data_IF_248825195177
#
_entry.id   IF_248825195177
#
_cell.length_a   1.000
_cell.length_b   1.000
_cell.length_c   1.000
_cell.angle_alpha   90.00
_cell.angle_beta   90.00
_cell.angle_gamma   90.00
#
_symmetry.space_group_name_H-M   'P 1'
#
loop_
_entity.id
_entity.type
_entity.pdbx_description
1 polymer ?
#
# COMPACT_ATOMS: atom_id res chain seq x y z
N UNK A 1 -12.39 -21.07 -13.10
CA UNK A 1 -12.27 -19.92 -12.30
C UNK A 1 -11.62 -19.30 -11.40
N UNK A 2 -10.76 -18.45 -11.54
CA UNK A 2 -9.77 -18.15 -10.67
C UNK A 2 -10.12 -17.54 -9.25
N UNK A 3 -9.93 -17.92 -8.03
CA UNK A 3 -10.85 -17.05 -6.72
C UNK A 3 -9.85 -15.46 -6.65
N UNK A 4 -10.40 -15.02 -6.76
CA UNK A 4 -9.66 -13.41 -5.65
C UNK A 4 -9.54 -13.55 -4.20
N UNK A 5 -8.78 -12.94 -3.32
CA UNK A 5 -8.36 -13.10 -2.26
C UNK A 5 -8.02 -11.97 -1.92
N UNK A 6 -8.62 -11.54 -0.83
CA UNK A 6 -8.17 -9.75 -0.31
C UNK A 6 -6.45 -10.20 0.95
N UNK A 7 -5.98 -9.55 0.73
CA UNK A 7 -4.50 -9.46 1.68
C UNK A 7 -4.87 -8.26 2.78
N UNK A 8 -5.11 -8.46 3.99
CA UNK A 8 -4.81 -6.68 4.49
C UNK A 8 -4.01 -6.57 5.58
N UNK A 9 -2.98 -5.79 5.57
CA UNK A 9 -1.74 -5.03 6.32
C UNK A 9 -2.44 -3.70 7.01
N UNK A 10 -1.80 -3.58 8.24
CA UNK A 10 -1.53 -2.23 8.90
C UNK A 10 -0.56 -1.96 9.14
N UNK A 11 0.24 -0.36 9.25
CA UNK A 11 1.19 0.17 9.84
C UNK A 11 1.12 1.23 10.93
N UNK A 12 1.73 1.82 11.38
CA UNK A 12 1.63 3.20 12.18
C UNK A 12 2.98 4.11 12.11
N UNK A 13 2.41 5.28 12.07
CA UNK A 13 3.57 6.32 11.79
C UNK A 13 3.69 7.54 13.41
N UNK A 14 4.82 7.62 13.83
CA UNK A 14 4.91 8.44 14.86
C UNK A 14 4.67 10.32 14.12
N UNK A 15 4.76 10.33 13.00
CA UNK A 15 4.57 11.84 12.21
C UNK A 15 3.47 11.93 11.22
N UNK A 16 2.91 12.62 11.34
CA UNK A 16 2.09 12.93 10.24
C UNK A 16 2.52 14.15 9.14
N UNK A 17 3.66 13.15 8.26
CA UNK A 17 4.33 14.14 7.10
C UNK A 17 4.53 13.43 6.09
N UNK A 18 4.75 13.67 4.92
CA UNK A 18 4.75 12.78 3.64
C UNK A 18 5.56 11.46 3.70
N UNK A 19 7.01 11.45 4.23
CA UNK A 19 7.78 11.15 3.98
C UNK A 19 7.69 9.68 5.36
N UNK A 20 7.03 10.10 6.50
CA UNK A 20 6.56 9.20 7.64
C UNK A 20 5.84 7.96 6.88
N UNK A 21 4.26 8.88 6.08
CA UNK A 21 3.30 7.91 5.51
C UNK A 21 3.77 7.13 4.39
N UNK A 22 4.70 7.98 3.51
CA UNK A 22 4.99 6.86 2.36
C UNK A 22 6.15 5.85 2.52
N UNK A 23 6.75 6.31 3.41
CA UNK A 23 8.14 4.88 4.17
C UNK A 23 7.29 4.17 4.87
N UNK A 24 6.29 4.33 5.67
CA UNK A 24 5.52 3.28 6.36
C UNK A 24 5.00 2.53 5.37
N UNK A 25 4.49 3.08 5.02
CA UNK A 25 3.19 2.04 4.15
C UNK A 25 4.19 1.44 3.07
N UNK A 26 5.21 1.81 2.31
CA UNK A 26 6.46 1.15 1.20
C UNK A 26 6.66 -0.06 2.29
N UNK A 27 7.08 0.13 3.45
CA UNK A 27 8.02 -0.46 4.16
C UNK A 27 6.14 -1.81 4.42
N UNK A 28 5.14 -1.43 4.33
CA UNK A 28 4.06 -2.30 4.84
C UNK A 28 3.95 -3.12 3.29
N UNK A 29 3.75 -2.54 2.40
CA UNK A 29 3.56 -3.10 0.66
C UNK A 29 4.84 -4.41 0.58
N UNK A 30 6.08 -4.03 0.81
CA UNK A 30 7.05 -5.09 0.42
C UNK A 30 6.88 -6.39 1.29
N UNK A 31 6.31 -6.23 2.70
CA UNK A 31 6.66 -6.96 3.68
C UNK A 31 5.19 -8.62 2.92
N UNK A 32 4.20 -7.61 2.77
CA UNK A 32 2.64 -8.14 2.16
C UNK A 32 3.24 -8.73 1.23
N UNK A 33 4.04 -8.15 0.00
CA UNK A 33 4.43 -8.70 -1.12
C UNK A 33 5.13 -9.84 -0.86
N UNK A 34 6.31 -9.65 -0.14
CA UNK A 34 7.43 -11.40 0.35
C UNK A 34 6.66 -12.21 1.23
N UNK A 35 5.19 -11.53 1.94
CA UNK A 35 5.26 -12.64 3.09
C UNK A 35 4.26 -13.83 1.79
N UNK A 36 3.82 -12.99 0.93
CA UNK A 36 2.82 -13.90 -0.23
C UNK A 36 2.87 -14.50 -1.53
N UNK A 37 4.63 -14.14 -1.99
CA UNK A 37 5.37 -14.77 -2.86
C UNK A 37 4.61 -13.70 -4.26
N UNK A 38 3.72 -12.66 -3.92
CA UNK A 38 3.19 -11.86 -4.82
C UNK A 38 3.67 -11.58 -6.10
N UNK A 39 3.76 -11.48 -7.43
CA UNK A 39 3.74 -10.37 -8.42
C UNK A 39 2.84 -9.53 -9.10
N UNK A 40 3.34 -8.28 -9.58
CA UNK A 40 2.54 -7.14 -9.70
C UNK A 40 0.86 -7.23 -10.75
N UNK A 41 1.68 -8.53 -11.64
CA UNK A 41 0.21 -9.17 -12.05
C UNK A 41 -0.87 -9.70 -11.98
N UNK A 42 -0.68 -10.58 -10.40
CA UNK A 42 -1.54 -11.23 -9.63
C UNK A 42 -2.74 -10.02 -9.12
N UNK A 43 -2.10 -8.61 -9.11
CA UNK A 43 -2.67 -7.52 -7.82
C UNK A 43 -3.71 -6.98 -8.69
N UNK A 44 -4.93 -7.56 -8.66
CA UNK A 44 -6.54 -6.73 -9.36
C UNK A 44 -6.46 -5.08 -9.06
N UNK A 45 -6.12 -4.88 -7.36
CA UNK A 45 -6.63 -3.59 -6.86
C UNK A 45 -6.27 -3.16 -5.39
N UNK A 46 -5.84 -2.40 -4.72
CA UNK A 46 -5.54 -1.77 -3.74
C UNK A 46 -6.16 -0.66 -3.10
N UNK A 47 -6.70 -1.19 -1.71
CA UNK A 47 -7.61 0.20 -1.06
C UNK A 47 -6.33 0.49 -0.08
N UNK A 48 -6.46 1.74 0.31
CA UNK A 48 -5.81 2.10 1.15
C UNK A 48 -6.92 3.21 2.25
N UNK A 49 -6.51 3.13 3.18
CA UNK A 49 -7.15 4.08 4.54
C UNK A 49 -6.43 4.64 5.36
N UNK A 50 -6.50 5.67 5.73
CA UNK A 50 -5.70 6.49 6.65
C UNK A 50 -6.91 6.75 7.86
N UNK A 51 -5.99 6.46 9.09
CA UNK A 51 -6.70 7.46 10.30
C UNK A 51 -7.05 9.02 9.79
N UNK A 52 -7.74 9.62 10.59
CA UNK A 52 -8.05 10.96 10.68
C UNK A 52 -7.07 11.97 10.54
N UNK A 53 -6.20 11.45 11.59
CA UNK A 53 -4.86 12.26 11.95
C UNK A 53 -3.80 12.19 11.57
N UNK A 54 -3.76 11.46 10.08
CA UNK A 54 -2.71 11.52 9.16
C UNK A 54 -3.15 12.00 7.16
N UNK A 55 -3.21 12.96 7.29
CA UNK A 55 -3.63 13.65 6.25
C UNK A 55 -2.99 14.63 5.84
N UNK A 56 -1.30 14.42 5.63
CA UNK A 56 -0.04 14.89 4.99
C UNK A 56 -0.03 14.47 3.97
N UNK A 57 0.01 13.36 3.51
CA UNK A 57 0.28 12.84 2.03
C UNK A 57 -0.66 11.48 1.98
N UNK A 58 -0.93 10.96 0.72
CA UNK A 58 -1.77 9.85 0.11
C UNK A 58 -0.64 8.36 0.51
N UNK A 59 -1.43 7.44 0.77
CA UNK A 59 -0.73 5.91 0.85
C UNK A 59 -0.11 5.47 -0.16
N UNK A 60 -0.85 5.87 -1.24
CA UNK A 60 -0.93 5.38 -2.92
C UNK A 60 0.50 5.65 -3.28
N UNK A 61 1.09 6.90 -3.01
CA UNK A 61 2.46 7.65 -3.84
C UNK A 61 3.46 6.33 -3.14
N UNK A 62 3.15 5.59 -2.22
CA UNK A 62 4.39 4.48 -1.91
C UNK A 62 4.05 3.34 -2.77
N UNK A 63 3.13 3.01 -3.47
CA UNK A 63 2.80 2.02 -4.60
C UNK A 63 3.33 2.42 -5.84
N UNK A 64 3.08 3.66 -6.01
CA UNK A 64 3.36 4.66 -7.49
C UNK A 64 5.46 4.41 -6.99
N UNK A 65 5.64 4.94 -6.02
CA UNK A 65 7.39 4.90 -6.45
C UNK A 65 7.73 2.90 -6.31
N UNK A 66 7.26 2.41 -5.81
CA UNK A 66 7.82 0.71 -6.23
C UNK A 66 7.46 0.70 -7.89
N UNK A 67 7.10 1.38 -8.53
CA UNK A 67 6.69 1.24 -10.08
C UNK A 67 5.81 0.53 -10.24
N UNK A 68 4.10 0.69 -9.13
CA UNK A 68 3.11 0.03 -9.30
C UNK A 68 2.57 0.65 -10.17
N UNK A 69 2.62 1.01 -12.05
CA UNK A 69 1.90 2.12 -12.58
C UNK A 69 0.52 1.50 -13.07
N UNK A 70 0.57 0.48 -13.17
CA UNK A 70 -1.15 -0.16 -13.81
C UNK A 70 -1.77 -0.66 -12.67
N UNK A 71 -1.31 -1.15 -11.74
CA UNK A 71 -2.33 -1.15 -10.80
C UNK A 71 -3.56 -0.33 -10.06
N UNK A 72 -4.46 -0.60 -10.03
CA UNK A 72 -5.74 0.19 -9.45
C UNK A 72 -5.48 0.39 -8.01
N UNK A 73 -5.43 1.54 -7.87
CA UNK A 73 -5.13 2.42 -6.32
C UNK A 73 -6.58 2.88 -6.17
N UNK A 74 -6.75 2.93 -4.67
CA UNK A 74 -7.53 4.12 -4.48
C UNK A 74 -7.39 4.43 -2.83
N UNK A 75 -7.34 5.51 -2.46
CA UNK A 75 -6.99 6.33 -1.09
C UNK A 75 -8.54 6.15 -0.14
#
# INVERSE_FOLDING_TARGET
MSSVRGIRGATTTRENTRNAIVDATRDLLEKIVSANDLILDDIAAVIFTTTEDLNADFPAQAARQMGWEHVALLN
#
